data_IF_111022312380
#
_entry.id   IF_111022312380
#
_cell.length_a   1.000
_cell.length_b   1.000
_cell.length_c   1.000
_cell.angle_alpha   90.00
_cell.angle_beta   90.00
_cell.angle_gamma   90.00
#
_symmetry.space_group_name_H-M   'P 1'
#
loop_
_entity.id
_entity.type
_entity.pdbx_description
1 polymer ?
#
# COMPACT_ATOMS: atom_id res chain seq x y z
N UNK A 1 5.88 -71.74 26.54
CA UNK A 1 6.99 -71.14 26.23
C UNK A 1 7.33 -71.10 24.49
N UNK A 2 7.33 -69.81 24.44
CA UNK A 2 6.59 -68.61 23.96
C UNK A 2 6.31 -69.02 22.32
N UNK A 3 5.90 -68.30 22.16
CA UNK A 3 4.96 -67.97 20.44
C UNK A 3 6.33 -66.43 19.87
N UNK A 4 6.38 -66.85 18.52
CA UNK A 4 6.66 -65.74 17.35
C UNK A 4 5.73 -65.03 17.66
N UNK A 5 5.72 -63.54 17.20
CA UNK A 5 5.25 -62.71 16.57
C UNK A 5 6.08 -61.76 16.01
N UNK A 6 6.09 -61.45 14.47
CA UNK A 6 6.52 -60.20 14.04
C UNK A 6 6.06 -59.17 14.49
N UNK A 7 6.47 -57.83 14.48
CA UNK A 7 5.50 -56.26 14.64
C UNK A 7 6.62 -55.57 13.70
N UNK A 8 6.76 -54.68 12.71
CA UNK A 8 7.19 -53.70 11.84
C UNK A 8 6.74 -52.45 12.50
N UNK A 9 8.16 -51.90 13.20
CA UNK A 9 7.11 -50.49 13.92
C UNK A 9 7.87 -49.26 12.45
N UNK A 10 6.96 -48.70 11.89
CA UNK A 10 7.14 -47.63 10.99
C UNK A 10 7.39 -46.17 11.91
N UNK A 11 8.23 -45.56 11.16
CA UNK A 11 8.29 -43.76 11.39
C UNK A 11 7.30 -43.39 11.08
N UNK A 12 7.34 -42.61 12.24
CA UNK A 12 6.56 -40.95 12.14
C UNK A 12 7.22 -40.14 13.26
N UNK A 13 7.58 -38.81 12.69
CA UNK A 13 7.56 -37.92 12.09
C UNK A 13 6.94 -36.94 12.86
N UNK A 14 7.75 -36.20 13.95
CA UNK A 14 7.35 -35.09 14.54
C UNK A 14 7.35 -33.65 13.60
N UNK A 15 6.23 -33.60 12.51
CA UNK A 15 5.72 -32.28 12.29
C UNK A 15 5.57 -31.51 12.92
N UNK A 16 5.65 -30.31 13.58
CA UNK A 16 4.99 -28.91 13.74
C UNK A 16 4.01 -28.39 13.06
N UNK A 17 2.78 -28.83 13.83
CA UNK A 17 1.39 -28.26 13.22
C UNK A 17 1.61 -26.80 13.88
N UNK A 18 1.88 -25.98 12.55
CA UNK A 18 2.18 -24.26 13.12
C UNK A 18 0.79 -23.75 12.19
N UNK A 19 -0.22 -24.57 13.21
CA UNK A 19 -1.70 -23.24 13.06
C UNK A 19 -1.51 -22.09 12.74
N UNK A 20 -2.30 -21.71 11.60
CA UNK A 20 -1.87 -19.88 11.71
C UNK A 20 -3.29 -19.46 12.51
N UNK A 21 -2.84 -19.09 13.63
CA UNK A 21 -3.82 -18.12 14.19
C UNK A 21 -4.57 -17.15 13.75
N UNK A 22 -6.19 -16.71 13.62
CA UNK A 22 -7.01 -16.40 13.46
C UNK A 22 -6.66 -15.03 14.31
N UNK A 23 -6.71 -14.31 13.10
CA UNK A 23 -6.07 -12.76 12.94
C UNK A 23 -7.78 -11.82 12.71
N UNK A 24 -8.65 -11.85 14.09
CA UNK A 24 -9.44 -10.94 13.91
C UNK A 24 -8.72 -9.88 14.95
N UNK A 25 -8.34 -8.92 13.86
CA UNK A 25 -8.06 -7.28 13.75
C UNK A 25 -9.26 -6.68 14.08
N UNK A 26 -9.52 -5.76 15.25
CA UNK A 26 -10.19 -4.91 15.54
C UNK A 26 -10.17 -4.15 14.40
N UNK A 27 -10.79 -3.73 13.20
CA UNK A 27 -10.80 -2.47 12.16
C UNK A 27 -11.54 -1.64 12.93
N UNK A 28 -11.29 -0.76 13.87
CA UNK A 28 -12.37 0.56 14.23
C UNK A 28 -12.32 1.53 13.00
N UNK A 29 -12.43 1.44 11.63
CA UNK A 29 -12.90 1.96 10.72
C UNK A 29 -14.23 1.89 10.04
N UNK A 30 -14.98 0.47 10.24
CA UNK A 30 -15.88 0.04 9.36
C UNK A 30 -16.79 0.95 9.26
N UNK A 31 -17.72 1.84 9.64
CA UNK A 31 -18.82 2.43 9.39
C UNK A 31 -19.15 3.65 8.90
N UNK A 32 -18.54 3.13 7.67
CA UNK A 32 -18.86 4.07 6.40
C UNK A 32 -19.68 3.43 5.04
N UNK A 33 -19.78 2.25 5.18
CA UNK A 33 -20.53 1.56 3.93
C UNK A 33 -21.54 1.52 5.07
N UNK A 34 -22.91 1.61 3.89
CA UNK A 34 -24.41 1.47 4.30
C UNK A 34 -24.37 0.04 4.34
N UNK A 35 -24.93 -0.26 5.97
CA UNK A 35 -25.03 -2.02 5.79
C UNK A 35 -26.30 -2.63 5.04
N UNK A 36 -27.12 -1.74 4.53
CA UNK A 36 -28.00 -2.75 2.96
C UNK A 36 -27.00 -3.18 2.13
N UNK A 37 -26.15 -2.71 1.68
CA UNK A 37 -24.88 -3.22 0.50
C UNK A 37 -24.42 -4.21 0.65
N UNK A 38 -23.85 -4.47 1.98
CA UNK A 38 -23.88 -5.47 2.28
C UNK A 38 -24.36 -6.56 2.98
N UNK A 39 -25.55 -6.57 2.94
CA UNK A 39 -27.00 -7.78 3.11
C UNK A 39 -27.14 -7.85 1.45
N UNK A 40 -27.24 -7.26 0.43
CA UNK A 40 -27.61 -7.37 -0.84
C UNK A 40 -26.76 -7.81 -1.45
N UNK A 41 -25.37 -7.53 -0.83
CA UNK A 41 -24.26 -8.32 -1.87
C UNK A 41 -24.45 -9.89 -1.36
N UNK A 42 -24.44 -9.95 -0.09
CA UNK A 42 -24.94 -11.77 0.32
C UNK A 42 -26.22 -12.19 -0.23
N UNK A 43 -27.61 -11.39 -0.07
CA UNK A 43 -28.45 -11.60 -0.93
C UNK A 43 -28.18 -12.55 -2.25
N UNK A 44 -27.60 -11.85 -3.02
CA UNK A 44 -27.63 -12.08 -4.57
C UNK A 44 -26.30 -13.49 -4.86
N UNK A 45 -25.33 -13.14 -3.57
CA UNK A 45 -24.10 -14.65 -4.17
C UNK A 45 -25.15 -15.76 -3.07
N UNK A 46 -25.92 -15.67 -2.07
CA UNK A 46 -26.84 -16.87 -1.72
C UNK A 46 -27.62 -17.25 -2.79
N UNK A 47 -28.46 -16.64 -3.58
CA UNK A 47 -29.74 -16.65 -4.80
C UNK A 47 -28.15 -17.14 -5.65
N UNK A 48 -27.18 -17.17 -5.84
CA UNK A 48 -26.15 -17.41 -7.04
C UNK A 48 -25.77 -18.83 -6.47
N UNK A 49 -25.49 -19.47 -5.46
CA UNK A 49 -25.41 -20.69 -4.56
C UNK A 49 -26.93 -21.56 -4.73
N UNK A 50 -28.24 -21.17 -4.89
CA UNK A 50 -29.06 -21.52 -4.72
C UNK A 50 -29.64 -21.78 -6.18
N UNK A 51 -29.26 -21.30 -7.16
CA UNK A 51 -29.64 -21.49 -8.75
C UNK A 51 -29.86 -22.62 -9.47
N UNK A 52 -30.97 -22.89 -9.94
CA UNK A 52 -31.53 -24.39 -10.55
C UNK A 52 -30.31 -24.56 -11.90
N UNK A 53 -30.00 -23.33 -12.07
CA UNK A 53 -29.31 -23.27 -13.69
C UNK A 53 -27.93 -22.51 -13.34
N UNK A 54 -26.57 -22.99 -14.17
CA UNK A 54 -25.37 -22.64 -14.45
C UNK A 54 -25.55 -21.22 -15.32
N UNK A 55 -26.17 -20.78 -15.65
CA UNK A 55 -26.43 -20.11 -16.32
C UNK A 55 -27.25 -18.22 -15.44
N UNK A 56 -28.01 -18.71 -14.58
CA UNK A 56 -28.52 -18.09 -13.63
C UNK A 56 -27.53 -18.00 -12.62
N UNK A 57 -26.57 -18.81 -12.24
CA UNK A 57 -25.45 -19.08 -11.40
C UNK A 57 -24.66 -17.31 -11.87
N UNK A 58 -24.32 -17.87 -13.05
CA UNK A 58 -23.26 -16.88 -13.38
C UNK A 58 -23.61 -15.64 -13.94
N UNK A 59 -25.12 -15.34 -13.73
CA UNK A 59 -26.10 -14.11 -14.35
C UNK A 59 -25.88 -13.73 -12.59
N UNK A 60 -26.25 -13.87 -11.96
CA UNK A 60 -26.25 -13.64 -10.34
C UNK A 60 -25.33 -13.20 -9.84
N UNK A 61 -24.09 -13.90 -9.79
CA UNK A 61 -22.54 -13.80 -10.21
C UNK A 61 -21.98 -12.18 -10.43
N UNK A 62 -22.18 -11.92 -11.35
CA UNK A 62 -22.08 -10.99 -11.98
C UNK A 62 -22.89 -9.65 -11.94
N UNK A 63 -23.96 -9.57 -11.50
CA UNK A 63 -25.09 -8.65 -11.15
C UNK A 63 -24.27 -8.49 -9.35
N UNK A 64 -23.68 -9.20 -8.82
CA UNK A 64 -23.06 -9.66 -7.20
C UNK A 64 -21.95 -8.33 -7.61
N UNK A 65 -20.99 -8.97 -8.57
CA UNK A 65 -19.65 -8.05 -9.00
C UNK A 65 -20.00 -6.74 -9.52
N UNK A 66 -21.00 -6.49 -10.34
CA UNK A 66 -21.33 -5.09 -11.15
C UNK A 66 -21.86 -4.07 -9.73
N UNK A 67 -22.94 -5.04 -8.89
CA UNK A 67 -23.45 -3.98 -7.41
C UNK A 67 -21.64 -3.56 -6.55
N UNK A 68 -21.07 -4.23 -6.52
CA UNK A 68 -19.76 -4.35 -6.08
C UNK A 68 -18.87 -2.83 -6.70
N UNK A 69 -18.62 -3.00 -7.98
CA UNK A 69 -17.66 -1.67 -8.82
C UNK A 69 -18.82 -0.49 -8.85
N UNK A 70 -19.89 -0.87 -8.49
CA UNK A 70 -20.68 0.71 -8.51
C UNK A 70 -20.94 1.23 -7.08
N UNK A 71 -20.21 0.46 -5.57
CA UNK A 71 -20.57 0.81 -4.20
C UNK A 71 -20.06 2.38 -4.57
N UNK A 72 -20.30 2.70 -3.26
CA UNK A 72 -20.07 4.02 -3.17
C UNK A 72 -18.26 4.42 -2.77
N UNK A 73 -17.63 4.84 -3.02
CA UNK A 73 -16.01 4.69 -2.57
C UNK A 73 -15.57 5.49 -1.46
N UNK A 74 -16.75 5.50 -0.58
CA UNK A 74 -16.87 5.23 1.16
C UNK A 74 -16.69 3.38 1.66
N UNK A 75 -17.28 2.74 0.78
CA UNK A 75 -17.12 1.28 1.37
C UNK A 75 -15.77 0.48 1.14
N UNK A 76 -15.01 1.58 0.52
CA UNK A 76 -13.88 0.44 -0.13
C UNK A 76 -12.87 1.44 1.18
N UNK A 77 -11.80 0.15 1.25
CA UNK A 77 -10.53 0.70 2.03
C UNK A 77 -9.67 2.03 1.41
N UNK A 78 -9.30 3.22 1.88
CA UNK A 78 -8.87 3.90 0.63
C UNK A 78 -7.24 4.24 1.40
N UNK A 79 -6.54 3.12 2.26
CA UNK A 79 -5.44 3.47 1.85
C UNK A 79 -4.95 4.21 3.67
N UNK A 80 -3.84 4.84 3.46
CA UNK A 80 -3.52 5.42 4.66
C UNK A 80 -2.78 6.39 4.28
N UNK A 81 -3.41 8.07 5.09
CA UNK A 81 -2.96 9.17 4.80
C UNK A 81 -1.54 9.52 5.15
N UNK A 82 -1.61 10.92 3.70
CA UNK A 82 -2.50 11.91 3.83
C UNK A 82 -2.70 11.64 1.42
N UNK A 83 -1.97 10.64 1.33
CA UNK A 83 -2.00 9.77 -0.72
C UNK A 83 -2.42 9.26 -0.86
N UNK A 84 -3.73 8.58 -0.89
CA UNK A 84 -4.54 7.46 -1.28
C UNK A 84 -4.46 7.28 -2.64
N UNK A 85 -4.94 7.73 -3.49
CA UNK A 85 -5.76 7.54 -4.64
C UNK A 85 -4.10 7.98 -5.77
N UNK A 86 -3.05 8.29 -5.84
CA UNK A 86 -2.11 8.32 -6.73
C UNK A 86 -0.91 7.27 -5.65
N UNK A 87 -0.64 7.13 -4.86
CA UNK A 87 0.02 5.85 -4.34
C UNK A 87 -0.15 4.63 -4.96
N UNK A 88 0.92 4.65 -5.67
CA UNK A 88 0.85 2.81 -6.25
C UNK A 88 0.62 1.99 -5.55
N UNK A 89 1.34 1.45 -4.90
CA UNK A 89 0.97 0.71 -3.83
C UNK A 89 -0.49 0.75 -3.18
N UNK A 90 -1.33 1.63 -3.60
CA UNK A 90 -2.67 1.10 -3.17
C UNK A 90 -3.45 0.97 -4.75
N UNK A 91 -2.88 1.46 -5.60
CA UNK A 91 -3.69 0.80 -7.20
C UNK A 91 -3.46 -0.47 -7.57
N UNK A 92 -1.41 -1.16 -6.73
CA UNK A 92 -1.43 -2.68 -6.97
C UNK A 92 -2.08 -3.17 -5.51
N UNK A 93 -2.38 -2.95 -4.62
CA UNK A 93 -3.34 -3.90 -3.51
C UNK A 93 -4.27 -3.96 -4.26
N UNK A 94 -5.20 -2.58 -4.40
CA UNK A 94 -6.37 -2.84 -5.46
C UNK A 94 -6.93 -3.55 -6.00
N UNK A 95 -5.89 -3.93 -7.29
CA UNK A 95 -5.50 -4.57 -8.13
C UNK A 95 -5.93 -6.30 -7.50
N UNK A 96 -4.98 -6.40 -6.75
CA UNK A 96 -4.88 -7.42 -5.56
C UNK A 96 -6.30 -8.00 -5.22
N UNK A 97 -6.77 -7.36 -4.37
CA UNK A 97 -7.78 -7.48 -4.34
C UNK A 97 -9.31 -7.55 -5.06
N UNK A 98 -9.09 -7.40 -5.92
CA UNK A 98 -10.22 -7.42 -6.90
C UNK A 98 -10.02 -9.13 -7.62
N UNK A 99 -8.47 -8.98 -8.12
CA UNK A 99 -8.64 -10.18 -8.70
C UNK A 99 -9.09 -11.66 -7.20
N UNK A 100 -8.55 -11.08 -6.24
CA UNK A 100 -8.77 -12.34 -5.09
C UNK A 100 -10.63 -12.44 -4.76
N UNK A 101 -11.22 -11.29 -5.22
CA UNK A 101 -12.85 -11.33 -4.98
C UNK A 101 -13.11 -11.97 -6.67
N UNK A 102 -12.56 -11.65 -7.47
CA UNK A 102 -13.21 -12.71 -8.42
C UNK A 102 -13.10 -14.18 -8.29
N UNK A 103 -11.39 -14.73 -7.71
CA UNK A 103 -11.33 -15.65 -7.96
C UNK A 103 -12.23 -16.38 -6.11
N UNK A 104 -12.96 -15.61 -5.66
CA UNK A 104 -13.02 -16.37 -4.42
C UNK A 104 -14.38 -16.37 -4.67
N UNK A 105 -14.98 -15.66 -5.54
CA UNK A 105 -16.88 -15.73 -6.28
C UNK A 105 -17.11 -17.12 -6.64
N UNK A 106 -15.77 -17.44 -7.95
CA UNK A 106 -15.55 -18.55 -8.67
C UNK A 106 -15.37 -19.66 -8.15
N UNK A 107 -14.31 -19.66 -7.02
CA UNK A 107 -13.99 -20.86 -6.20
C UNK A 107 -12.77 -21.39 -6.91
N UNK A 108 -11.85 -20.46 -7.58
CA UNK A 108 -10.53 -20.22 -8.35
C UNK A 108 -9.30 -19.72 -7.14
N UNK A 109 -9.60 -19.92 -6.28
CA UNK A 109 -8.31 -19.91 -5.08
C UNK A 109 -7.74 -21.49 -4.79
N UNK A 110 -5.71 -20.39 -4.80
CA UNK A 110 -5.52 -21.59 -4.30
C UNK A 110 -6.01 -22.57 -2.92
N UNK A 111 -4.82 -23.98 -3.33
CA UNK A 111 -5.02 -24.46 -1.44
C UNK A 111 -6.27 -25.70 -1.72
N UNK A 112 -6.33 -26.88 -0.39
CA UNK A 112 -6.76 -27.76 -0.52
C UNK A 112 -8.16 -27.63 -0.64
N UNK A 113 -9.00 -28.54 -0.81
CA UNK A 113 -10.43 -28.21 -1.22
C UNK A 113 -11.22 -28.82 -2.65
N UNK A 114 -12.39 -28.48 -2.53
CA UNK A 114 -12.74 -28.42 -4.31
C UNK A 114 -13.27 -26.99 -4.56
N UNK A 115 -13.74 -26.58 -5.71
CA UNK A 115 -13.57 -25.38 -6.37
C UNK A 115 -15.21 -24.68 -5.47
N UNK A 116 -16.23 -25.50 -5.36
CA UNK A 116 -17.57 -25.20 -4.61
C UNK A 116 -16.76 -24.76 -3.10
N UNK A 117 -16.15 -25.61 -2.27
CA UNK A 117 -15.60 -25.54 -0.58
C UNK A 117 -14.98 -24.05 -0.39
N UNK A 118 -14.60 -24.04 -2.30
CA UNK A 118 -13.55 -22.47 -1.66
C UNK A 118 -14.45 -20.93 -2.36
N UNK A 119 -15.32 -21.68 -2.96
CA UNK A 119 -16.39 -20.37 -3.35
C UNK A 119 -17.20 -19.74 -2.01
N UNK A 120 -17.24 -18.58 -2.75
CA UNK A 120 -18.18 -17.26 -1.62
C UNK A 120 -19.02 -17.98 -1.02
N UNK A 121 -19.47 -17.63 0.18
CA UNK A 121 -20.70 -18.32 0.52
C UNK A 121 -21.24 -17.85 1.48
N UNK A 122 -21.91 -16.84 1.92
CA UNK A 122 -22.66 -16.18 2.71
C UNK A 122 -22.91 -16.67 4.27
N UNK A 123 -23.70 -17.81 3.67
CA UNK A 123 -23.99 -18.71 5.20
C UNK A 123 -23.01 -19.48 5.80
N UNK A 124 -21.30 -19.81 5.21
CA UNK A 124 -20.46 -20.53 5.91
C UNK A 124 -19.62 -19.85 7.06
N UNK A 125 -20.11 -18.15 7.11
CA UNK A 125 -19.79 -17.29 8.01
C UNK A 125 -18.66 -16.25 7.42
N UNK A 126 -18.93 -16.82 5.85
CA UNK A 126 -17.58 -15.28 5.38
C UNK A 126 -18.50 -14.06 5.34
N UNK A 127 -17.18 -13.40 5.61
CA UNK A 127 -17.80 -11.59 5.67
C UNK A 127 -18.22 -11.46 3.86
N UNK A 128 -18.50 -10.14 4.46
CA UNK A 128 -19.69 -9.50 3.07
C UNK A 128 -18.40 -9.58 1.84
N UNK A 129 -18.64 -9.40 0.45
CA UNK A 129 -17.45 -9.34 -0.51
C UNK A 129 -16.52 -8.28 -0.50
N UNK A 130 -17.70 -6.97 0.29
CA UNK A 130 -17.08 -5.42 0.43
C UNK A 130 -15.83 -5.86 1.17
N UNK A 131 -16.42 -6.30 2.41
CA UNK A 131 -15.44 -6.11 3.72
C UNK A 131 -14.45 -7.32 3.77
N UNK A 132 -14.44 -8.42 2.69
CA UNK A 132 -13.08 -9.45 2.25
C UNK A 132 -12.18 -8.78 1.33
N UNK A 133 -12.92 -7.65 0.46
CA UNK A 133 -12.48 -6.80 -0.39
C UNK A 133 -10.97 -5.64 0.32
N UNK A 134 -12.04 -5.38 1.61
CA UNK A 134 -11.13 -4.46 2.19
C UNK A 134 -10.15 -4.99 2.97
N UNK A 135 -10.09 -6.58 3.35
CA UNK A 135 -9.27 -6.99 4.05
C UNK A 135 -7.87 -6.98 3.71
N UNK A 136 -8.41 -7.93 2.44
CA UNK A 136 -7.17 -8.13 1.43
C UNK A 136 -6.57 -6.86 0.91
N UNK A 137 -7.08 -5.79 0.07
CA UNK A 137 -6.33 -4.67 -0.28
C UNK A 137 -5.42 -4.08 0.94
N UNK A 138 -6.19 -3.81 2.26
CA UNK A 138 -5.28 -3.63 3.78
C UNK A 138 -3.93 -4.51 4.05
N UNK A 139 -3.98 -5.71 3.48
CA UNK A 139 -3.38 -6.65 3.49
C UNK A 139 -2.16 -6.99 2.54
N UNK A 140 -2.71 -6.85 1.38
CA UNK A 140 -1.61 -7.01 0.27
C UNK A 140 -0.80 -5.19 0.22
N UNK A 141 -1.42 -4.07 0.18
CA UNK A 141 -0.98 -2.45 0.75
C UNK A 141 0.21 -2.72 2.08
N UNK A 142 -0.32 -3.30 2.87
CA UNK A 142 1.29 -3.12 4.15
C UNK A 142 2.25 -4.09 3.70
N UNK A 143 1.80 -5.76 2.98
CA UNK A 143 2.41 -6.44 2.25
C UNK A 143 3.89 -5.31 1.44
N UNK A 144 3.29 -4.97 0.49
CA UNK A 144 3.91 -4.33 -0.17
C UNK A 144 4.91 -2.84 0.36
N UNK A 145 4.47 -2.79 1.23
CA UNK A 145 4.59 -1.18 2.21
C UNK A 145 5.91 -2.08 2.90
N UNK A 146 5.49 -3.38 3.44
CA UNK A 146 7.00 -3.98 4.52
C UNK A 146 8.15 -4.38 3.40
N UNK A 147 7.56 -4.73 2.08
CA UNK A 147 8.46 -5.46 0.98
C UNK A 147 9.33 -4.24 0.30
N UNK A 148 8.88 -3.35 -0.22
CA UNK A 148 9.76 -2.05 0.03
C UNK A 148 10.68 -1.49 0.94
N UNK A 149 10.00 -1.48 2.53
CA UNK A 149 11.44 -1.54 3.25
C UNK A 149 12.14 -1.73 3.53
N UNK A 150 11.64 -3.55 3.54
CA UNK A 150 12.92 -4.45 3.46
C UNK A 150 13.93 -4.47 1.76
N UNK A 151 13.18 -4.21 0.79
CA UNK A 151 14.22 -3.89 -0.07
C UNK A 151 15.30 -2.41 -0.10
N UNK A 152 14.72 -1.36 0.60
CA UNK A 152 15.51 -0.36 0.89
C UNK A 152 16.16 -0.74 2.09
N UNK A 153 16.31 -1.33 3.06
CA UNK A 153 16.94 -1.77 3.99
C UNK A 153 18.24 -3.12 3.76
N UNK A 154 17.72 -4.16 2.95
CA UNK A 154 18.57 -4.76 1.97
C UNK A 154 19.54 -4.21 1.06
N UNK A 155 19.52 -3.27 -0.07
CA UNK A 155 19.95 -2.01 -0.65
C UNK A 155 21.11 -1.48 0.04
N UNK A 156 20.10 -1.21 1.06
CA UNK A 156 21.58 -0.60 2.40
C UNK A 156 22.30 -1.40 2.89
N UNK A 157 22.14 -2.57 3.25
CA UNK A 157 22.83 -3.60 3.61
C UNK A 157 23.93 -3.95 2.83
N UNK A 158 23.70 -4.34 1.16
CA UNK A 158 24.28 -4.91 0.21
C UNK A 158 25.34 -3.41 -0.28
N UNK A 159 24.55 -2.46 0.05
CA UNK A 159 25.78 -1.23 -0.44
C UNK A 159 26.57 -0.96 0.67
N UNK A 160 26.06 -1.52 2.09
CA UNK A 160 27.08 -2.07 3.08
C UNK A 160 28.19 -2.73 3.05
N UNK A 161 27.86 -4.23 2.18
CA UNK A 161 28.56 -4.99 2.23
C UNK A 161 29.43 -4.94 0.81
N UNK A 162 29.06 -4.54 -0.28
CA UNK A 162 29.73 -3.81 -1.20
C UNK A 162 30.77 -2.31 -1.17
N UNK A 163 30.43 -1.95 -0.11
CA UNK A 163 31.48 -1.17 0.33
C UNK A 163 33.16 -1.19 1.27
N UNK A 164 33.16 -2.05 1.09
CA UNK A 164 34.52 -2.72 0.73
C UNK A 164 35.70 -1.91 -0.51
N UNK A 165 34.80 -0.81 -1.12
CA UNK A 165 36.02 -0.02 -2.46
C UNK A 165 34.91 1.19 -2.31
N UNK A 166 36.29 1.87 -1.11
CA UNK A 166 36.54 3.51 -0.92
C UNK A 166 35.24 4.48 -1.03
N UNK A 167 34.52 4.01 0.23
CA UNK A 167 33.43 5.01 0.49
C UNK A 167 33.27 6.32 0.26
N UNK A 168 32.68 7.13 -0.55
CA UNK A 168 32.32 8.29 -1.24
C UNK A 168 30.39 8.44 -1.30
N UNK A 169 29.50 9.01 -0.56
CA UNK A 169 28.19 8.47 -0.98
C UNK A 169 28.18 9.66 -2.42
N UNK A 170 27.21 9.06 -3.23
CA UNK A 170 26.42 9.13 -4.48
C UNK A 170 26.47 10.60 -4.31
N UNK A 171 26.54 11.79 -5.75
CA UNK A 171 26.66 13.16 -5.27
C UNK A 171 24.48 13.45 -5.07
N UNK A 172 24.02 12.47 -5.41
CA UNK A 172 22.41 12.79 -5.43
C UNK A 172 22.45 12.15 -3.56
N UNK A 173 23.01 11.38 -2.96
CA UNK A 173 22.80 11.10 -1.47
C UNK A 173 23.66 12.36 -0.45
N UNK A 174 24.37 12.48 -1.29
CA UNK A 174 25.49 13.98 -0.93
C UNK A 174 24.30 14.99 -0.60
N UNK A 175 23.51 15.14 -1.58
CA UNK A 175 22.98 16.04 -1.27
C UNK A 175 21.55 16.01 -0.79
N UNK A 176 21.03 15.24 -0.60
CA UNK A 176 20.31 14.60 0.52
C UNK A 176 20.12 14.65 1.55
N UNK A 177 21.17 14.11 2.19
CA UNK A 177 21.84 14.07 3.38
C UNK A 177 21.90 15.89 4.00
N UNK A 178 22.33 17.11 2.89
CA UNK A 178 22.65 18.10 3.05
C UNK A 178 20.95 19.06 3.33
N UNK A 179 20.60 18.65 2.38
CA UNK A 179 18.57 19.04 2.84
C UNK A 179 18.31 18.42 4.20
N UNK A 180 18.37 17.25 4.78
CA UNK A 180 17.89 16.45 5.51
C UNK A 180 18.53 16.91 6.92
N UNK A 181 19.64 16.97 6.93
CA UNK A 181 20.25 17.66 8.24
C UNK A 181 20.16 19.27 8.21
N UNK A 182 20.63 19.72 7.22
CA UNK A 182 20.26 21.01 7.29
C UNK A 182 21.62 21.63 8.13
N UNK A 183 22.90 21.24 7.65
CA UNK A 183 23.72 21.70 9.05
C UNK A 183 24.11 22.93 9.26
N UNK A 184 23.41 24.01 8.22
CA UNK A 184 23.61 25.23 8.77
C UNK A 184 22.34 26.08 8.93
N UNK A 185 21.78 25.07 9.50
CA UNK A 185 19.89 25.84 9.94
C UNK A 185 19.36 26.42 9.04
N UNK A 186 19.82 26.73 7.94
CA UNK A 186 19.05 28.09 7.00
C UNK A 186 18.29 27.42 6.28
N UNK A 187 17.69 26.27 5.47
CA UNK A 187 17.31 25.72 5.03
C UNK A 187 15.61 25.61 5.96
N UNK A 188 15.82 25.49 7.78
CA UNK A 188 15.18 24.86 8.39
C UNK A 188 14.52 26.95 9.13
N UNK A 189 15.68 27.71 8.91
CA UNK A 189 14.68 29.07 9.24
C UNK A 189 14.77 30.15 8.20
N UNK A 190 14.80 29.46 6.64
CA UNK A 190 14.23 30.30 6.11
C UNK A 190 13.04 29.85 5.36
N UNK A 191 11.61 31.04 4.49
CA UNK A 191 10.68 30.47 4.70
C UNK A 191 10.29 30.88 2.94
N UNK A 192 9.69 30.02 2.18
CA UNK A 192 8.76 30.39 1.15
C UNK A 192 7.58 31.25 1.37
N UNK A 193 6.66 30.93 2.93
CA UNK A 193 5.86 31.54 3.42
C UNK A 193 5.49 31.29 4.83
N UNK A 194 5.70 32.77 5.82
CA UNK A 194 5.69 32.35 7.04
C UNK A 194 4.34 32.30 7.44
N UNK A 195 3.21 32.98 6.67
CA UNK A 195 2.12 33.36 7.51
C UNK A 195 0.79 32.77 6.45
N UNK A 196 -0.62 32.45 6.31
CA UNK A 196 -0.88 31.88 7.99
C UNK A 196 0.21 30.64 8.34
N UNK A 197 0.43 30.04 9.15
CA UNK A 197 0.18 28.55 9.35
C UNK A 197 -0.29 27.56 8.86
N UNK A 198 0.66 26.31 8.71
CA UNK A 198 1.86 26.14 8.70
C UNK A 198 2.88 27.11 7.76
N UNK A 199 3.92 27.13 8.61
CA UNK A 199 4.92 27.79 7.31
C UNK A 199 5.82 26.51 6.33
N UNK A 200 5.98 27.53 5.20
CA UNK A 200 6.89 26.50 4.48
C UNK A 200 7.85 26.87 4.37
N UNK A 201 8.75 25.88 4.73
CA UNK A 201 10.16 26.19 5.20
C UNK A 201 10.65 25.78 3.86
N UNK A 202 12.19 26.30 3.43
CA UNK A 202 12.84 26.09 2.11
C UNK A 202 13.36 24.85 2.23
N UNK A 203 13.31 24.58 3.11
CA UNK A 203 13.85 23.00 3.55
C UNK A 203 12.62 21.72 2.91
N UNK A 204 11.38 22.50 2.81
CA UNK A 204 10.43 21.03 2.75
C UNK A 204 10.41 21.30 0.73
N UNK A 205 10.11 22.65 0.58
CA UNK A 205 10.29 22.37 -0.78
C UNK A 205 11.60 22.16 -1.73
N UNK A 206 12.74 21.88 -1.02
CA UNK A 206 14.46 21.36 -1.68
C UNK A 206 14.12 19.92 -1.60
N UNK A 207 13.26 19.32 -0.27
CA UNK A 207 13.35 18.10 -0.05
C UNK A 207 12.10 17.20 -1.44
N UNK A 208 11.21 18.73 -1.50
CA UNK A 208 10.06 17.95 -2.71
C UNK A 208 11.01 17.75 -4.24
N UNK A 209 11.74 18.81 -4.22
CA UNK A 209 12.73 19.09 -5.49
C UNK A 209 13.11 17.73 -5.50
N UNK A 210 13.74 17.15 -4.46
CA UNK A 210 14.85 16.10 -4.60
C UNK A 210 14.12 14.00 -5.05
N UNK A 211 12.36 14.49 -4.21
CA UNK A 211 11.88 13.47 -4.69
C UNK A 211 11.33 13.40 -5.94
N UNK A 212 11.01 14.09 -6.46
CA UNK A 212 10.63 14.50 -8.46
C UNK A 212 11.81 14.20 -8.87
N UNK A 213 12.90 15.04 -8.46
CA UNK A 213 14.29 14.49 -9.59
C UNK A 213 14.47 13.22 -9.09
N UNK A 214 14.57 11.95 -8.15
CA UNK A 214 14.70 11.03 -7.69
C UNK A 214 14.02 9.94 -8.26
N UNK A 215 12.33 10.06 -8.16
CA UNK A 215 11.76 9.48 -9.25
C UNK A 215 11.93 9.61 -10.56
N UNK A 216 12.91 10.52 -11.17
CA UNK A 216 12.51 11.10 -12.81
C UNK A 216 11.29 11.66 -13.22
N UNK A 217 10.89 12.44 -12.09
CA UNK A 217 9.84 13.53 -12.82
C UNK A 217 10.47 14.78 -12.75
N UNK A 218 9.81 15.66 -13.76
CA UNK A 218 9.96 17.15 -14.17
C UNK A 218 9.30 17.96 -13.01
N UNK A 219 9.88 18.88 -12.52
CA UNK A 219 8.86 19.89 -11.79
C UNK A 219 9.32 21.15 -12.25
N UNK A 220 8.24 22.12 -11.89
CA UNK A 220 8.59 23.32 -12.47
C UNK A 220 7.73 24.35 -10.83
N UNK A 221 8.36 25.22 -11.07
CA UNK A 221 7.77 26.61 -9.89
C UNK A 221 6.42 26.59 -9.95
N UNK A 222 5.93 26.26 -10.99
CA UNK A 222 3.92 26.15 -11.46
C UNK A 222 3.19 25.05 -10.40
N UNK A 223 3.83 23.56 -10.82
CA UNK A 223 3.63 22.43 -9.80
C UNK A 223 4.26 22.83 -8.46
N UNK A 224 5.07 23.67 -8.28
CA UNK A 224 5.63 23.36 -6.16
C UNK A 224 4.50 24.47 -6.12
N UNK A 225 4.37 25.45 -7.02
CA UNK A 225 3.32 26.42 -6.26
C UNK A 225 2.02 25.97 -5.80
N UNK A 226 1.32 24.84 -6.68
CA UNK A 226 0.39 24.27 -6.59
C UNK A 226 0.49 22.82 -5.62
N UNK A 227 1.65 22.09 -5.32
CA UNK A 227 1.54 21.37 -4.18
C UNK A 227 1.53 22.24 -2.88
N UNK A 228 2.41 23.07 -2.72
CA UNK A 228 2.59 24.02 -1.42
C UNK A 228 1.15 25.02 -1.26
N UNK A 229 0.14 24.99 -1.95
CA UNK A 229 -1.16 25.59 -2.21
C UNK A 229 -0.51 27.56 -1.94
N UNK A 230 0.58 27.73 -2.80
CA UNK A 230 0.61 29.13 -2.51
C UNK A 230 0.42 29.74 -4.02
N UNK A 231 0.61 31.05 -4.10
CA UNK A 231 0.10 31.14 -5.48
C UNK A 231 1.61 31.73 -6.15
N UNK A 232 1.60 31.06 -7.43
CA UNK A 232 2.45 30.95 -8.65
C UNK A 232 4.11 32.26 -8.36
N UNK A 233 3.26 33.56 -7.93
CA UNK A 233 4.07 34.74 -7.79
C UNK A 233 4.64 34.80 -6.46
N UNK A 234 4.28 34.14 -5.18
CA UNK A 234 4.97 33.62 -4.06
C UNK A 234 6.22 32.88 -4.27
N UNK A 235 5.94 31.67 -4.40
CA UNK A 235 7.20 30.17 -5.32
C UNK A 235 7.84 31.30 -5.67
N UNK A 236 7.68 31.94 -7.32
CA UNK A 236 8.93 32.24 -8.24
C UNK A 236 9.66 33.71 -7.37
N UNK A 237 9.18 34.37 -6.47
CA UNK A 237 9.47 35.25 -5.74
C UNK A 237 10.43 34.84 -4.62
N UNK A 238 10.00 33.44 -3.93
CA UNK A 238 10.92 32.92 -2.88
C UNK A 238 12.16 32.18 -3.71
N UNK A 239 11.64 31.75 -5.03
CA UNK A 239 12.89 30.76 -5.78
C UNK A 239 14.12 31.68 -5.88
N UNK A 240 13.66 32.82 -6.74
CA UNK A 240 14.66 34.02 -7.13
C UNK A 240 15.23 34.59 -5.85
N UNK A 241 14.97 34.94 -4.48
CA UNK A 241 15.37 35.15 -3.64
C UNK A 241 16.03 35.12 -2.24
N UNK A 242 15.12 33.70 -2.24
CA UNK A 242 15.85 33.07 -1.24
C UNK A 242 16.36 31.03 -1.82
N UNK A 243 15.42 30.38 -2.28
CA UNK A 243 16.38 29.17 -2.58
C UNK A 243 16.72 28.90 -3.34
N UNK A 244 17.24 29.83 -4.63
CA UNK A 244 18.24 29.58 -5.50
C UNK A 244 20.05 30.22 -4.80
N UNK A 245 19.16 31.10 -3.84
CA UNK A 245 21.28 31.32 -3.07
C UNK A 245 21.24 30.70 -2.68
N UNK A 246 20.26 30.07 -1.81
CA UNK A 246 20.72 28.72 -0.65
C UNK A 246 21.31 27.63 -1.56
N UNK A 247 20.60 27.37 -2.39
CA UNK A 247 21.27 26.33 -3.39
C UNK A 247 22.75 26.81 -4.00
N UNK A 248 22.90 27.77 -4.55
CA UNK A 248 24.11 28.05 -5.02
C UNK A 248 25.09 27.94 -3.67
N UNK A 249 24.81 28.63 -2.90
CA UNK A 249 26.21 28.77 -1.76
C UNK A 249 25.83 26.74 -1.22
N UNK A 250 24.91 26.16 -1.12
CA UNK A 250 25.06 24.49 -0.71
C UNK A 250 25.93 23.96 -2.25
N UNK A 251 25.65 24.07 -3.27
CA UNK A 251 26.70 23.58 -4.62
C UNK A 251 28.25 24.32 -4.33
N UNK A 252 28.36 25.05 -3.96
CA UNK A 252 29.68 25.44 -3.24
C UNK A 252 30.38 24.94 -2.32
N UNK A 253 29.58 24.21 -1.39
CA UNK A 253 30.15 23.24 -0.08
C UNK A 253 29.83 22.31 -0.86
N UNK A 254 29.38 21.19 -1.75
CA UNK A 254 29.51 20.04 -2.10
C UNK A 254 30.19 19.69 -3.69
N UNK A 255 30.56 20.83 -3.82
CA UNK A 255 32.19 20.37 -5.23
C UNK A 255 33.03 20.79 -4.35
#
# INVERSE_FOLDING_TARGET
MDKFERSMGQEMGQTMSSSPQSRTAKMTHEDKCPPEIHEQLKDIFRRALQAESPEECKRLRREGLNMMMNAPKECFWRGYAPHYEEDLLYVDASLDAWDYIERKIYGDIRGSGTAEEKAYDPDKGDASPLTLWNINCKGAYEDNRQERRDLIQETRLEAGEMAQADDEPSRLEKVRQEFELDPTGALKTNFVRQTPPPPITVQSVLLRIYDYASCGEKWTLKRLAEEFNVSPGVMNGAWSRTIRPLLAQMGDRLC
#
